data_IF_924876261184
#
_entry.id   IF_924876261184
#
_cell.length_a   1.000
_cell.length_b   1.000
_cell.length_c   1.000
_cell.angle_alpha   90.00
_cell.angle_beta   90.00
_cell.angle_gamma   90.00
#
_symmetry.space_group_name_H-M   'P 1'
#
loop_
_entity.id
_entity.type
_entity.pdbx_description
1 polymer ?
#
# COMPACT_ATOMS: atom_id res chain seq x y z
N UNK A 1 9.42 -16.33 -0.20
CA UNK A 1 9.35 -17.02 0.91
C UNK A 1 10.06 -15.72 1.77
N UNK A 2 11.36 -14.89 0.87
CA UNK A 2 12.23 -14.60 1.60
C UNK A 2 11.64 -13.16 2.30
N UNK A 3 11.09 -12.27 1.61
CA UNK A 3 10.59 -10.97 1.70
C UNK A 3 9.22 -11.31 2.64
N UNK A 4 8.35 -11.49 2.34
CA UNK A 4 7.43 -12.75 3.40
C UNK A 4 7.80 -12.73 4.89
N UNK A 5 8.59 -13.72 4.91
CA UNK A 5 9.76 -13.90 5.97
C UNK A 5 10.00 -12.75 6.89
N UNK A 6 10.42 -11.44 5.61
CA UNK A 6 11.21 -10.47 6.85
C UNK A 6 9.71 -9.66 7.03
N UNK A 7 8.74 -9.38 6.08
CA UNK A 7 7.67 -8.54 6.92
C UNK A 7 6.56 -8.94 7.95
N UNK A 8 6.90 -10.80 7.85
CA UNK A 8 6.28 -11.74 9.50
C UNK A 8 7.62 -11.33 10.53
N UNK A 9 8.42 -11.38 10.31
CA UNK A 9 9.62 -10.90 11.83
C UNK A 9 8.89 -9.57 11.82
N UNK A 10 9.39 -8.44 11.44
CA UNK A 10 9.32 -7.48 11.49
C UNK A 10 7.84 -6.96 12.14
N UNK A 11 6.44 -7.60 11.36
CA UNK A 11 5.07 -7.22 12.23
C UNK A 11 5.13 -8.06 13.92
N UNK A 12 5.92 -8.90 14.03
CA UNK A 12 5.52 -9.53 15.34
C UNK A 12 7.13 -9.59 16.20
N UNK A 13 8.17 -9.21 15.96
CA UNK A 13 9.42 -8.75 16.64
C UNK A 13 8.95 -8.11 18.09
N UNK A 14 7.86 -6.84 17.99
CA UNK A 14 7.71 -6.41 19.04
C UNK A 14 6.27 -6.79 19.93
N UNK A 15 5.67 -7.52 19.21
CA UNK A 15 4.38 -8.28 20.16
C UNK A 15 4.90 -9.52 20.39
N UNK A 16 5.53 -10.52 19.49
CA UNK A 16 5.59 -11.72 19.65
C UNK A 16 6.46 -12.63 19.30
N UNK A 17 7.71 -12.37 20.13
CA UNK A 17 9.15 -12.21 19.56
C UNK A 17 9.58 -13.79 19.29
N UNK A 18 8.81 -14.69 20.05
CA UNK A 18 8.62 -16.19 19.60
C UNK A 18 8.36 -16.67 18.07
N UNK A 19 7.57 -15.52 17.44
CA UNK A 19 7.09 -15.86 16.07
C UNK A 19 7.97 -14.99 15.38
N UNK A 20 8.77 -13.94 15.79
CA UNK A 20 9.90 -14.07 14.73
C UNK A 20 10.91 -14.79 14.56
N UNK A 21 11.28 -15.85 14.61
CA UNK A 21 12.32 -16.83 14.55
C UNK A 21 12.48 -17.17 12.84
N UNK A 22 12.93 -17.10 12.82
CA UNK A 22 13.45 -17.25 11.17
C UNK A 22 12.59 -18.40 10.28
N UNK A 23 12.61 -19.39 11.58
CA UNK A 23 12.08 -20.63 10.63
C UNK A 23 10.66 -20.78 10.84
N UNK A 24 10.28 -20.28 11.72
CA UNK A 24 8.75 -20.28 12.16
C UNK A 24 7.88 -19.12 11.37
N UNK A 25 8.67 -17.82 10.65
CA UNK A 25 8.36 -17.13 10.00
C UNK A 25 8.28 -17.42 8.15
N UNK A 26 9.28 -18.55 8.40
CA UNK A 26 9.53 -19.21 6.91
C UNK A 26 8.49 -20.59 6.39
N UNK A 27 8.55 -20.81 7.50
CA UNK A 27 7.47 -21.99 7.90
C UNK A 27 5.68 -20.96 7.36
N UNK A 28 5.49 -20.53 8.39
CA UNK A 28 3.78 -19.65 8.04
C UNK A 28 4.17 -18.96 6.73
N UNK A 29 5.24 -18.81 5.89
CA UNK A 29 4.87 -17.78 4.46
C UNK A 29 5.26 -18.71 3.29
N UNK A 30 6.19 -20.14 3.87
CA UNK A 30 5.48 -20.98 2.63
C UNK A 30 4.18 -21.67 2.59
N UNK A 31 3.46 -22.19 4.20
CA UNK A 31 2.19 -22.92 4.07
C UNK A 31 1.50 -21.74 3.41
N UNK A 32 1.34 -20.05 3.64
CA UNK A 32 -0.10 -19.20 3.45
C UNK A 32 0.49 -18.81 1.58
N UNK A 33 1.75 -19.14 1.21
CA UNK A 33 2.22 -19.01 0.02
C UNK A 33 1.52 -19.97 -1.13
N UNK A 34 2.00 -21.43 -0.42
CA UNK A 34 1.20 -22.83 -0.80
C UNK A 34 -0.10 -22.90 -1.18
N UNK A 35 -1.20 -22.35 0.24
CA UNK A 35 -2.02 -22.41 0.40
C UNK A 35 -2.75 -21.83 -1.21
N UNK A 36 -2.18 -20.47 -1.36
CA UNK A 36 -2.49 -19.38 -2.15
C UNK A 36 -2.64 -19.93 -3.62
N UNK A 37 -1.25 -20.55 -3.63
CA UNK A 37 -0.77 -21.65 -5.02
C UNK A 37 -1.82 -22.66 -5.27
N UNK A 38 -2.44 -23.32 -4.10
CA UNK A 38 -3.35 -24.44 -4.15
C UNK A 38 -4.77 -24.18 -4.65
N UNK A 39 -5.26 -22.84 -4.18
CA UNK A 39 -6.70 -22.49 -4.33
C UNK A 39 -7.28 -21.75 -5.76
N UNK A 40 -6.17 -21.80 -6.51
CA UNK A 40 -5.84 -21.60 -8.08
C UNK A 40 -6.43 -20.33 -8.11
N UNK A 41 -6.24 -19.43 -7.15
CA UNK A 41 -6.48 -17.43 -6.92
C UNK A 41 -5.17 -16.85 -7.44
N UNK A 42 -4.38 -17.78 -8.18
CA UNK A 42 -3.03 -17.08 -8.40
C UNK A 42 -3.11 -15.81 -9.41
N UNK A 43 -3.85 -15.77 -10.36
CA UNK A 43 -4.14 -14.51 -11.18
C UNK A 43 -5.05 -13.18 -10.71
N UNK A 44 -5.22 -13.53 -9.52
CA UNK A 44 -6.83 -12.48 -9.05
C UNK A 44 -6.07 -11.48 -7.83
N UNK A 45 -4.79 -12.39 -7.87
CA UNK A 45 -3.55 -11.53 -6.82
C UNK A 45 -2.38 -10.51 -7.34
N UNK A 46 -2.38 -10.73 -8.51
CA UNK A 46 -1.52 -9.96 -9.11
C UNK A 46 -1.96 -8.29 -9.65
N UNK A 47 -3.27 -8.10 -9.91
CA UNK A 47 -3.71 -6.96 -9.65
C UNK A 47 -4.06 -6.35 -7.88
N UNK A 48 -3.92 -7.28 -7.52
CA UNK A 48 -4.01 -6.42 -5.35
C UNK A 48 -2.36 -6.18 -5.24
N UNK A 49 -1.72 -7.22 -6.02
CA UNK A 49 -0.11 -6.50 -5.60
C UNK A 49 0.26 -5.63 -6.47
N UNK A 50 -0.32 -5.31 -7.49
CA UNK A 50 -0.09 -3.99 -8.33
C UNK A 50 -0.85 -3.08 -7.29
N UNK A 51 -1.87 -2.90 -6.62
CA UNK A 51 -2.39 -1.93 -6.27
C UNK A 51 -1.56 -1.06 -4.90
N UNK A 52 -1.26 -2.76 -4.38
CA UNK A 52 -0.55 -2.23 -3.04
C UNK A 52 0.31 -1.50 -3.47
N UNK A 53 1.55 -1.84 -4.51
CA UNK A 53 2.88 -0.76 -4.98
C UNK A 53 2.33 0.19 -5.46
N UNK A 54 1.52 0.71 -5.91
CA UNK A 54 0.62 1.88 -6.44
C UNK A 54 0.73 2.78 -4.89
N UNK A 55 -0.04 2.36 -4.16
CA UNK A 55 -0.35 2.80 -2.56
C UNK A 55 1.27 3.15 -2.33
N UNK A 56 2.26 2.27 -2.45
CA UNK A 56 3.59 2.68 -1.67
C UNK A 56 4.12 3.64 -2.35
N UNK A 57 3.84 4.19 -4.25
CA UNK A 57 4.27 4.67 -4.81
C UNK A 57 3.76 5.84 -4.53
N UNK A 58 2.86 6.02 -4.39
CA UNK A 58 1.92 7.12 -3.80
C UNK A 58 2.52 7.64 -2.79
N UNK A 59 2.75 6.94 -1.69
CA UNK A 59 3.54 7.42 -0.23
C UNK A 59 4.52 8.05 -0.53
N UNK A 60 5.48 7.09 -1.35
CA UNK A 60 6.55 7.73 -1.12
C UNK A 60 6.69 9.06 -2.50
N UNK A 61 6.17 9.29 -3.33
CA UNK A 61 6.13 10.98 -4.40
C UNK A 61 5.34 11.75 -3.16
N UNK A 62 4.33 11.46 -1.92
CA UNK A 62 4.17 12.60 -1.14
C UNK A 62 4.95 13.07 -0.23
N UNK A 63 6.34 11.42 -0.29
CA UNK A 63 7.15 11.93 0.82
C UNK A 63 7.88 13.22 -0.14
N UNK A 64 8.05 12.68 -1.10
CA UNK A 64 9.72 14.12 -2.30
C UNK A 64 8.63 14.74 -2.56
N UNK A 65 7.61 15.05 -2.68
CA UNK A 65 6.36 16.12 -3.13
C UNK A 65 6.51 17.40 -1.44
N UNK A 66 6.87 16.48 -0.32
CA UNK A 66 6.70 17.02 0.85
C UNK A 66 8.42 17.90 1.58
N UNK A 67 9.50 16.81 0.95
CA UNK A 67 10.75 17.06 0.93
C UNK A 67 10.74 18.38 0.00
N UNK A 68 10.70 18.17 -1.45
CA UNK A 68 11.09 19.16 -1.94
C UNK A 68 10.35 20.43 -1.71
N UNK A 69 9.04 20.73 -1.14
CA UNK A 69 8.05 21.42 -0.56
C UNK A 69 9.15 22.43 0.31
N UNK A 70 9.23 21.94 1.17
CA UNK A 70 10.07 21.68 2.19
C UNK A 70 11.21 22.96 2.43
N UNK A 71 11.96 22.33 1.22
CA UNK A 71 13.71 22.69 0.63
C UNK A 71 12.78 24.42 -0.05
N UNK A 72 11.64 24.61 -0.22
CA UNK A 72 11.49 25.69 -0.99
C UNK A 72 11.33 25.72 -2.87
N UNK A 73 11.54 24.37 -3.12
CA UNK A 73 12.47 23.78 -4.22
C UNK A 73 10.78 23.60 -5.14
N UNK A 74 10.90 23.49 -7.02
CA UNK A 74 9.84 23.37 -7.17
C UNK A 74 9.14 21.91 -7.26
N UNK A 75 8.20 21.23 -6.39
CA UNK A 75 7.93 20.10 -6.50
C UNK A 75 6.54 19.70 -6.95
N UNK A 76 6.08 20.46 -7.86
CA UNK A 76 5.26 19.99 -8.84
C UNK A 76 5.62 18.93 -9.98
N UNK A 77 6.87 18.44 -10.66
CA UNK A 77 7.33 17.77 -10.47
C UNK A 77 6.71 15.76 -10.09
N UNK A 78 6.63 16.09 -8.46
CA UNK A 78 6.50 15.04 -7.79
C UNK A 78 5.08 14.85 -7.09
N UNK A 79 4.33 16.32 -7.47
CA UNK A 79 3.40 16.42 -7.28
C UNK A 79 2.33 15.69 -8.40
N UNK A 80 2.46 16.01 -9.53
CA UNK A 80 1.64 15.56 -10.59
C UNK A 80 1.51 14.20 -10.94
N UNK A 81 2.61 13.30 -11.08
CA UNK A 81 2.48 12.07 -10.99
C UNK A 81 2.06 11.35 -9.33
N UNK A 82 2.13 12.09 -8.44
CA UNK A 82 1.92 11.43 -6.90
C UNK A 82 -0.42 11.68 -7.36
N UNK A 83 -0.57 12.96 -7.22
CA UNK A 83 -2.33 13.00 -7.49
C UNK A 83 -2.75 11.60 -8.64
N UNK A 84 -1.96 11.76 -9.82
CA UNK A 84 -2.50 10.84 -10.65
C UNK A 84 -2.14 9.38 -10.10
N UNK A 85 -1.00 8.85 -9.56
CA UNK A 85 -1.01 7.66 -8.93
C UNK A 85 -2.23 6.86 -8.45
N UNK A 86 -2.23 8.25 -7.35
CA UNK A 86 -3.65 7.84 -6.23
C UNK A 86 -5.23 7.63 -7.00
N UNK A 87 -5.05 8.49 -7.69
CA UNK A 87 -6.46 8.16 -8.28
C UNK A 87 -6.75 7.12 -9.17
N UNK A 88 -5.39 6.35 -10.07
CA UNK A 88 -5.44 5.12 -10.73
C UNK A 88 -5.72 4.36 -9.67
N UNK A 89 -4.78 4.06 -8.36
CA UNK A 89 -5.03 3.26 -7.47
C UNK A 89 -6.19 2.92 -6.70
N UNK A 90 -6.79 3.95 -6.43
CA UNK A 90 -8.03 4.25 -5.93
C UNK A 90 -9.45 3.65 -6.57
N UNK A 91 -9.66 3.96 -7.75
CA UNK A 91 -10.10 3.54 -8.81
C UNK A 91 -10.11 2.21 -9.07
N UNK A 92 -8.51 1.56 -9.25
CA UNK A 92 -8.45 0.06 -9.48
C UNK A 92 -9.05 -0.87 -8.25
N UNK A 93 -8.62 -0.10 -6.67
CA UNK A 93 -9.11 -0.66 -5.83
C UNK A 93 -10.80 -1.01 -5.63
N UNK A 94 -10.97 -0.10 -5.79
CA UNK A 94 -12.58 -0.03 -6.31
C UNK A 94 -13.17 -1.35 -6.80
N UNK A 95 -13.19 -1.47 -8.00
CA UNK A 95 -13.09 -1.72 -9.42
C UNK A 95 -12.73 -3.15 -8.56
N UNK A 96 -11.85 -3.46 -7.98
CA UNK A 96 -11.03 -5.17 -7.42
C UNK A 96 -11.86 -5.47 -6.49
N UNK A 97 -12.68 -4.77 -5.19
CA UNK A 97 -13.32 -4.88 -4.16
C UNK A 97 -14.77 -5.61 -5.37
N UNK A 98 -15.91 -4.85 -6.05
CA UNK A 98 -16.27 -5.09 -6.64
C UNK A 98 -16.34 -6.61 -7.42
N UNK A 99 -15.34 -6.23 -8.25
CA UNK A 99 -15.09 -7.88 -9.13
C UNK A 99 -14.66 -8.82 -8.07
N UNK A 100 -13.77 -8.91 -7.08
CA UNK A 100 -13.62 -10.17 -5.94
C UNK A 100 -14.82 -10.65 -5.16
N UNK A 101 -15.55 -9.76 -4.67
CA UNK A 101 -16.84 -10.63 -4.35
C UNK A 101 -17.66 -10.88 -5.10
N UNK A 102 -17.63 -10.29 -6.46
CA UNK A 102 -18.87 -10.95 -7.32
C UNK A 102 -18.80 -12.04 -7.55
N UNK A 103 -16.98 -12.37 -7.90
CA UNK A 103 -16.41 -13.80 -8.24
C UNK A 103 -16.39 -14.94 -6.69
N UNK A 104 -17.04 -14.18 -5.52
CA UNK A 104 -16.97 -15.39 -4.83
C UNK A 104 -15.82 -14.99 -3.87
N UNK A 105 -15.00 -14.46 -3.98
CA UNK A 105 -13.26 -14.78 -3.98
C UNK A 105 -12.82 -13.65 -2.73
N UNK A 106 -13.80 -13.80 -1.68
CA UNK A 106 -14.00 -13.42 -0.14
C UNK A 106 -12.58 -13.01 0.25
N UNK A 107 -11.58 -13.64 0.45
CA UNK A 107 -10.44 -13.22 0.81
C UNK A 107 -9.47 -12.14 -0.02
N UNK A 108 -9.51 -12.05 -0.92
CA UNK A 108 -9.05 -11.32 -1.95
C UNK A 108 -9.73 -10.18 -1.94
N UNK A 109 -10.93 -10.13 -1.82
CA UNK A 109 -12.15 -8.60 -1.51
C UNK A 109 -11.83 -8.04 -0.39
N UNK A 110 -11.92 -8.79 0.81
CA UNK A 110 -11.38 -8.14 2.18
C UNK A 110 -9.93 -7.49 2.09
N UNK A 111 -8.65 -8.10 1.19
CA UNK A 111 -8.09 -7.98 1.19
C UNK A 111 -8.28 -6.04 0.45
N UNK A 112 -8.66 -6.06 -0.72
CA UNK A 112 -8.77 -5.00 -1.65
C UNK A 112 -9.73 -3.71 -0.44
N UNK A 113 -10.55 -4.36 0.39
CA UNK A 113 -11.03 -3.58 1.15
C UNK A 113 -10.02 -2.40 1.73
N UNK A 114 -9.10 -3.74 2.76
CA UNK A 114 -8.03 -2.91 3.57
C UNK A 114 -7.56 -2.14 2.69
N UNK A 115 -6.78 -2.80 1.87
CA UNK A 115 -6.11 -1.36 0.80
C UNK A 115 -6.95 -0.15 0.38
N UNK A 116 -8.00 -0.35 0.29
CA UNK A 116 -8.69 0.83 0.02
C UNK A 116 -8.48 2.12 0.99
N UNK A 117 -9.17 1.11 2.48
CA UNK A 117 -9.05 1.60 3.77
C UNK A 117 -8.00 2.56 3.67
N UNK A 118 -6.49 2.20 3.49
CA UNK A 118 -5.24 2.51 3.71
C UNK A 118 -5.27 3.55 2.52
N UNK A 119 -5.84 3.30 1.08
CA UNK A 119 -5.64 4.53 -0.12
C UNK A 119 -6.47 5.76 0.65
N UNK A 120 -6.95 5.55 1.16
CA UNK A 120 -8.37 6.86 2.10
C UNK A 120 -6.76 7.55 2.91
N UNK A 121 -6.19 6.93 4.09
CA UNK A 121 -5.04 7.58 4.75
C UNK A 121 -4.20 8.15 3.72
N UNK A 122 -3.69 7.56 3.15
CA UNK A 122 -2.37 8.03 2.28
C UNK A 122 -3.09 9.52 1.75
N UNK A 123 -4.44 9.67 1.15
CA UNK A 123 -5.02 11.19 0.32
C UNK A 123 -5.23 11.81 1.58
N UNK A 124 -6.05 11.12 2.81
CA UNK A 124 -6.13 12.15 3.38
C UNK A 124 -4.37 13.23 4.11
N UNK A 125 -3.65 12.46 4.30
CA UNK A 125 -2.06 12.77 4.80
C UNK A 125 -1.60 13.85 3.38
N UNK A 126 -1.92 13.54 2.00
CA UNK A 126 -1.83 14.06 1.37
C UNK A 126 -2.53 15.40 1.22
N UNK A 127 -3.48 15.37 1.59
CA UNK A 127 -4.17 16.53 1.20
C UNK A 127 -3.69 17.75 2.74
N UNK A 128 -3.65 16.85 3.96
CA UNK A 128 -2.71 17.38 4.64
C UNK A 128 -1.28 18.10 4.91
N UNK A 129 -0.57 17.56 3.86
CA UNK A 129 0.76 18.10 3.52
C UNK A 129 0.76 19.45 2.62
N UNK A 130 -0.15 18.99 1.54
CA UNK A 130 -0.41 19.93 0.62
C UNK A 130 -0.69 21.53 1.40
N UNK A 131 -1.83 20.86 2.30
CA UNK A 131 -2.45 22.10 2.41
C UNK A 131 -1.31 23.28 3.35
N UNK A 132 -0.42 22.22 4.13
CA UNK A 132 0.35 22.90 5.16
C UNK A 132 1.35 23.94 4.34
N UNK A 133 1.68 23.48 2.80
CA UNK A 133 2.68 24.07 1.89
C UNK A 133 1.77 25.24 1.46
N UNK A 134 0.61 25.77 1.15
CA UNK A 134 -0.28 26.51 0.62
C UNK A 134 -0.17 27.57 1.36
N UNK A 135 -0.08 27.21 2.81
CA UNK A 135 -0.18 28.53 3.77
C UNK A 135 1.37 28.95 4.00
N UNK A 136 2.28 28.49 4.11
CA UNK A 136 3.13 28.85 3.79
C UNK A 136 4.16 29.13 2.49
N UNK A 137 3.70 29.47 1.61
CA UNK A 137 3.89 30.39 0.11
C UNK A 137 2.85 31.55 0.66
N UNK A 138 1.92 31.67 1.20
CA UNK A 138 0.74 33.09 1.61
C UNK A 138 1.50 33.83 2.81
N UNK A 139 2.07 33.21 3.14
CA UNK A 139 3.10 34.14 4.31
C UNK A 139 4.12 34.54 3.87
N UNK A 140 4.61 34.79 2.94
CA UNK A 140 5.88 35.24 2.59
C UNK A 140 5.51 36.18 1.57
#
# INVERSE_FOLDING_TARGET
ARLGRYAFEEFFVERAPALSNRYVATIVTVIAGGALALSGSWSAIWPIFGSANQLLAGLALLGATAWLAHMGKKYTVTLYPMIFMVIVTVAALITMVFQNFAKGNYLLGCVSVVLLILAGFVVNEGIKAISKFKVKAETK
#
